data_IF_868128100498
#
_entry.id   IF_868128100498
#
_cell.length_a   1.000
_cell.length_b   1.000
_cell.length_c   1.000
_cell.angle_alpha   90.00
_cell.angle_beta   90.00
_cell.angle_gamma   90.00
#
_symmetry.space_group_name_H-M   'P 1'
#
loop_
_entity.id
_entity.type
_entity.pdbx_description
1 polymer ?
#
# COMPACT_ATOMS: atom_id res chain seq x y z
N UNK A 1 3.43 -3.71 -10.66
CA UNK A 1 3.16 -2.65 -11.70
C UNK A 1 3.99 -1.47 -11.22
N UNK A 2 4.02 -1.01 -12.85
CA UNK A 2 4.66 0.52 -12.34
C UNK A 2 3.24 1.71 -12.71
N UNK A 3 2.73 2.53 -12.08
CA UNK A 3 2.23 3.71 -12.09
C UNK A 3 3.09 4.67 -12.06
N UNK A 4 2.60 6.10 -13.01
CA UNK A 4 3.32 7.68 -12.99
C UNK A 4 3.00 7.75 -11.32
N UNK A 5 3.34 9.07 -11.19
CA UNK A 5 3.03 9.52 -9.71
C UNK A 5 1.38 10.06 -9.74
N UNK A 6 1.19 10.56 -10.88
CA UNK A 6 -0.82 10.56 -10.28
C UNK A 6 -1.20 9.34 -10.27
N UNK A 7 -1.22 8.59 -11.06
CA UNK A 7 -1.61 6.93 -11.23
C UNK A 7 -1.20 6.63 -9.95
N UNK A 8 -0.27 6.52 -9.35
CA UNK A 8 -0.17 5.77 -8.18
C UNK A 8 -0.84 6.65 -6.79
N UNK A 9 -0.60 7.87 -7.08
CA UNK A 9 -1.86 8.52 -6.19
C UNK A 9 -3.24 8.24 -6.13
N UNK A 10 -3.93 8.14 -7.12
CA UNK A 10 -4.60 7.63 -7.23
C UNK A 10 -5.51 6.28 -7.06
N UNK A 11 -4.14 4.93 -6.86
CA UNK A 11 -4.35 3.66 -6.57
C UNK A 11 -4.45 3.69 -5.10
N UNK A 12 -3.48 4.76 -4.73
CA UNK A 12 -3.38 4.51 -3.02
C UNK A 12 -4.51 4.93 -2.64
N UNK A 13 -5.35 5.69 -2.75
CA UNK A 13 -6.62 6.22 -2.64
C UNK A 13 -7.43 5.19 -2.66
N UNK A 14 -7.42 4.68 -3.92
CA UNK A 14 -9.03 4.02 -4.03
C UNK A 14 -8.52 2.44 -3.87
N UNK A 15 -7.34 2.07 -4.28
CA UNK A 15 -7.60 0.45 -4.26
C UNK A 15 -6.50 -0.06 -2.26
N UNK A 16 -6.05 0.28 -1.65
CA UNK A 16 -5.74 0.39 -0.72
C UNK A 16 -6.90 0.55 0.79
N UNK A 17 -7.04 -0.28 1.44
CA UNK A 17 -7.25 0.71 3.16
C UNK A 17 -6.08 1.69 3.45
N UNK A 18 -6.46 2.88 4.26
CA UNK A 18 -5.75 3.61 4.63
C UNK A 18 -5.00 3.09 5.79
N UNK A 19 -3.75 3.13 5.97
CA UNK A 19 -2.80 2.65 6.52
C UNK A 19 -1.65 4.07 6.67
N UNK A 20 -0.65 3.81 7.75
CA UNK A 20 0.39 5.26 7.85
C UNK A 20 1.52 4.86 6.88
N UNK A 21 1.14 4.06 6.16
CA UNK A 21 2.42 3.59 4.94
C UNK A 21 2.01 4.20 3.71
N UNK A 22 0.42 4.39 3.53
CA UNK A 22 0.00 4.74 2.31
C UNK A 22 0.28 6.67 2.97
N UNK A 23 0.19 6.92 4.05
CA UNK A 23 0.33 8.49 4.30
C UNK A 23 2.09 8.78 3.79
N UNK A 24 3.01 7.79 4.13
CA UNK A 24 3.75 8.19 3.67
C UNK A 24 4.50 8.36 2.41
N UNK A 25 3.78 7.25 1.46
CA UNK A 25 4.29 7.37 -0.25
C UNK A 25 3.50 8.21 -0.36
N UNK A 26 1.99 8.86 -0.27
CA UNK A 26 1.44 9.78 -0.50
C UNK A 26 2.04 10.88 -0.56
N UNK A 27 2.75 11.36 0.79
CA UNK A 27 3.59 12.52 1.19
C UNK A 27 5.14 12.88 0.24
N UNK A 28 5.32 11.53 0.16
CA UNK A 28 6.67 11.52 -0.49
C UNK A 28 6.42 11.69 -1.85
N UNK A 29 5.47 11.53 -2.40
CA UNK A 29 4.96 11.54 -4.26
C UNK A 29 4.76 12.80 -4.36
N UNK A 30 3.81 13.53 -3.27
CA UNK A 30 3.50 14.80 -3.49
C UNK A 30 4.37 16.00 -3.02
N UNK A 31 5.44 15.71 -2.37
CA UNK A 31 6.80 16.53 -2.50
C UNK A 31 8.09 16.75 -3.20
N UNK A 32 7.95 15.26 -4.51
CA UNK A 32 8.88 15.31 -5.36
C UNK A 32 8.21 16.04 -6.54
N UNK A 33 9.54 16.47 -7.06
CA UNK A 33 9.76 17.63 -8.12
C UNK A 33 9.70 17.41 -8.99
N UNK A 34 8.74 17.53 -10.47
CA UNK A 34 8.43 16.75 -11.65
C UNK A 34 9.17 17.46 -12.76
N UNK A 35 9.88 18.16 -12.63
CA UNK A 35 10.94 19.13 -13.12
C UNK A 35 12.54 18.70 -13.09
N UNK A 36 12.80 17.78 -11.61
CA UNK A 36 13.81 17.44 -11.37
C UNK A 36 14.57 15.96 -11.70
N UNK A 37 15.56 15.84 -12.26
CA UNK A 37 16.04 14.61 -12.41
C UNK A 37 16.21 13.83 -10.96
N UNK A 38 15.38 12.36 -10.95
CA UNK A 38 15.76 11.63 -10.04
C UNK A 38 17.41 11.16 -9.93
N UNK A 39 17.85 11.94 -9.05
CA UNK A 39 19.55 11.42 -8.74
C UNK A 39 19.53 10.33 -7.33
N UNK A 40 19.05 9.14 -8.56
CA UNK A 40 19.11 8.03 -7.32
C UNK A 40 20.63 7.64 -7.37
N UNK A 41 21.07 7.47 -6.31
CA UNK A 41 22.04 6.70 -5.48
C UNK A 41 21.26 5.46 -5.29
N UNK A 42 20.93 4.34 -5.99
CA UNK A 42 20.61 3.00 -5.83
C UNK A 42 21.58 1.97 -5.89
N UNK A 43 21.69 1.93 -4.44
CA UNK A 43 22.40 0.34 -4.23
C UNK A 43 21.72 -0.85 -3.94
N UNK A 44 20.52 -1.07 -4.29
CA UNK A 44 20.01 -2.32 -4.91
C UNK A 44 19.07 -2.30 -3.39
N UNK A 45 19.28 -1.76 -2.20
CA UNK A 45 18.76 -1.55 -1.28
C UNK A 45 17.73 -0.67 -0.68
N UNK A 46 19.10 0.40 -0.42
CA UNK A 46 18.47 1.82 -0.70
C UNK A 46 18.33 2.69 -1.75
N UNK A 47 17.04 3.69 -1.28
CA UNK A 47 16.77 4.49 -2.79
C UNK A 47 17.05 6.33 -2.12
N UNK A 48 17.43 7.31 -2.51
CA UNK A 48 17.75 8.39 -2.56
C UNK A 48 16.94 9.06 -3.60
N UNK A 49 15.71 9.90 -3.14
CA UNK A 49 15.35 11.01 -3.88
C UNK A 49 15.16 12.26 -3.61
N UNK A 50 14.98 12.81 -4.51
CA UNK A 50 15.24 14.50 -4.12
C UNK A 50 13.83 15.20 -4.07
N UNK A 51 13.24 15.67 -2.91
CA UNK A 51 11.97 16.23 -2.33
C UNK A 51 11.79 17.81 -2.50
N UNK A 52 10.80 18.42 -2.36
CA UNK A 52 10.89 19.96 -2.23
C UNK A 52 10.81 19.95 -0.44
N UNK A 53 11.52 20.82 0.15
CA UNK A 53 11.11 21.23 1.81
C UNK A 53 11.17 22.95 1.49
N UNK A 54 9.44 22.88 1.57
CA UNK A 54 9.46 24.44 1.71
C UNK A 54 9.72 24.74 -0.14
N UNK A 55 9.36 26.28 -0.24
CA UNK A 55 9.10 27.05 -1.29
C UNK A 55 10.59 27.24 -2.32
N UNK A 56 11.56 27.01 -1.60
CA UNK A 56 13.12 27.24 -2.55
C UNK A 56 13.90 25.97 -2.06
N UNK A 57 13.82 25.09 -1.47
CA UNK A 57 14.39 24.26 -1.13
C UNK A 57 14.35 23.13 -1.28
N UNK A 58 15.18 21.67 -2.09
CA UNK A 58 15.33 20.44 -2.04
C UNK A 58 16.16 19.80 -1.63
N UNK A 59 15.58 18.65 -0.75
CA UNK A 59 16.57 18.07 0.05
C UNK A 59 16.45 16.52 -0.95
N UNK A 60 17.35 15.82 0.07
CA UNK A 60 17.68 14.51 -0.59
C UNK A 60 17.17 13.33 0.42
N UNK A 61 15.99 12.81 0.15
CA UNK A 61 15.54 11.78 1.62
C UNK A 61 15.25 10.37 0.93
N UNK A 62 16.45 9.33 1.65
CA UNK A 62 15.85 8.38 1.45
C UNK A 62 14.15 7.55 2.02
N UNK A 63 13.98 6.56 0.54
CA UNK A 63 12.72 5.83 0.51
C UNK A 63 13.25 4.66 1.20
N UNK A 64 12.04 4.39 2.05
CA UNK A 64 11.81 3.30 2.35
C UNK A 64 11.45 2.12 1.95
N UNK A 65 12.66 0.99 1.78
CA UNK A 65 12.72 -0.02 0.55
C UNK A 65 11.31 -1.23 0.96
N UNK A 66 10.88 -1.40 1.93
CA UNK A 66 9.51 -2.10 2.51
C UNK A 66 8.41 -0.95 3.14
N UNK A 67 7.79 -1.39 2.79
CA UNK A 67 6.29 -0.60 2.84
C UNK A 67 5.26 -1.70 3.40
N UNK A 68 4.60 -1.68 4.37
CA UNK A 68 3.01 -2.66 4.94
C UNK A 68 1.79 -1.79 4.60
N UNK A 69 0.86 -2.69 3.20
CA UNK A 69 0.18 -2.08 2.43
C UNK A 69 -1.42 -3.20 2.76
N UNK A 70 -1.98 -2.55 2.60
CA UNK A 70 -3.49 -3.51 2.89
C UNK A 70 -4.47 -3.15 1.66
N UNK A 71 -4.16 -3.96 0.55
CA UNK A 71 -4.93 -3.35 -0.75
C UNK A 71 -6.52 -4.22 -0.69
N UNK A 72 -7.49 -3.62 -1.12
CA UNK A 72 -8.71 -4.25 -1.00
C UNK A 72 -8.53 -5.76 -2.12
N UNK A 73 -8.71 -6.80 -1.81
CA UNK A 73 -8.95 -7.99 -1.98
C UNK A 73 -9.93 -8.70 -1.65
N UNK A 74 -10.92 -8.60 -1.06
CA UNK A 74 -11.98 -8.99 -0.31
C UNK A 74 -13.36 -7.94 -0.27
N UNK A 75 -13.76 -8.14 0.60
CA UNK A 75 -15.43 -6.93 0.55
C UNK A 75 -14.48 -5.96 0.81
N UNK A 76 -15.24 -4.20 0.55
CA UNK A 76 -14.65 -3.04 1.40
C UNK A 76 -14.98 -3.15 2.65
N UNK A 77 -15.82 -3.77 3.69
CA UNK A 77 -16.41 -3.73 4.39
C UNK A 77 -15.81 -4.63 5.81
N UNK A 78 -14.92 -5.18 5.29
CA UNK A 78 -13.74 -5.86 5.82
C UNK A 78 -12.50 -5.40 6.51
N UNK A 79 -12.01 -5.72 7.27
CA UNK A 79 -10.52 -5.10 7.17
C UNK A 79 -9.33 -6.32 6.52
N UNK A 80 -9.08 -5.62 5.78
CA UNK A 80 -7.95 -5.88 4.82
C UNK A 80 -6.67 -6.43 5.47
N UNK A 81 -5.72 -7.37 5.03
CA UNK A 81 -5.06 -8.04 5.52
C UNK A 81 -3.19 -6.92 4.81
N UNK A 82 -2.61 -6.56 5.95
CA UNK A 82 -1.46 -5.94 5.62
C UNK A 82 -0.39 -7.12 4.66
N UNK A 83 0.15 -6.88 3.82
CA UNK A 83 1.75 -7.45 3.32
C UNK A 83 2.49 -6.45 3.08
N UNK A 84 4.06 -6.71 2.89
CA UNK A 84 4.90 -6.16 2.92
C UNK A 84 5.11 -6.15 1.50
N UNK A 85 5.29 -4.77 0.48
CA UNK A 85 5.81 -4.27 -0.51
C UNK A 85 7.04 -3.42 -0.58
N UNK A 86 7.61 -3.93 -1.41
CA UNK A 86 8.98 -3.47 -2.00
C UNK A 86 8.42 -2.19 -2.84
N UNK A 87 8.73 -1.19 -2.03
CA UNK A 87 8.67 0.59 -2.64
C UNK A 87 9.72 0.78 -3.31
N UNK A 88 9.82 1.30 -4.94
CA UNK A 88 10.61 2.04 -5.91
C UNK A 88 10.06 3.09 -5.71
N UNK A 89 11.17 4.04 -6.79
CA UNK A 89 10.37 4.82 -8.10
C UNK A 89 11.88 4.83 -8.75
N UNK A 90 11.49 4.78 -10.03
CA UNK A 90 12.58 4.76 -11.28
C UNK A 90 12.96 6.23 -11.62
N UNK A 91 13.77 6.19 -12.77
CA UNK A 91 14.22 8.04 -13.18
C UNK A 91 12.89 7.77 -13.92
N UNK A 92 12.52 7.24 -14.25
CA UNK A 92 10.94 8.10 -15.04
C UNK A 92 10.26 8.45 -14.03
N UNK A 93 10.24 8.37 -12.99
CA UNK A 93 9.16 8.74 -12.03
C UNK A 93 8.05 7.97 -11.42
N UNK A 94 8.43 6.70 -12.28
CA UNK A 94 7.01 5.73 -12.02
C UNK A 94 7.30 5.02 -10.65
N UNK A 95 6.65 4.62 -9.78
CA UNK A 95 6.22 4.18 -8.66
C UNK A 95 6.37 2.27 -9.22
N UNK A 96 6.89 1.58 -7.86
CA UNK A 96 6.39 0.24 -8.19
C UNK A 96 6.11 -0.22 -7.03
N UNK A 97 5.38 -1.11 -6.52
CA UNK A 97 5.20 -2.10 -5.81
C UNK A 97 4.87 -3.20 -6.32
N UNK A 98 5.89 -4.27 -5.12
CA UNK A 98 6.29 -5.42 -5.27
C UNK A 98 5.92 -6.25 -4.39
N UNK A 99 4.81 -7.13 -4.22
CA UNK A 99 4.63 -7.94 -2.77
C UNK A 99 5.82 -9.03 -2.51
N UNK A 100 5.73 -8.44 -1.14
CA UNK A 100 7.42 -9.54 -1.11
C UNK A 100 6.83 -10.52 0.28
N UNK A 101 5.54 -10.59 0.58
CA UNK A 101 5.14 -11.67 1.61
C UNK A 101 4.85 -13.26 1.37
N UNK A 102 5.12 -13.22 -0.17
CA UNK A 102 4.97 -14.62 -0.78
C UNK A 102 3.93 -15.27 -0.69
N UNK A 103 2.62 -14.14 -0.41
CA UNK A 103 1.50 -14.65 -0.65
C UNK A 103 0.49 -14.75 1.00
N UNK A 104 1.01 -14.87 1.81
CA UNK A 104 0.69 -15.02 3.31
C UNK A 104 -0.49 -14.16 3.24
N UNK A 105 -0.88 -13.26 3.02
CA UNK A 105 -1.76 -12.05 2.70
C UNK A 105 -3.50 -13.35 2.49
N UNK A 106 -3.13 -13.83 2.03
CA UNK A 106 -4.42 -15.37 1.75
C UNK A 106 -4.75 -15.39 2.30
N UNK A 107 -4.36 -16.39 3.61
CA UNK A 107 -4.46 -16.52 4.85
C UNK A 107 -5.30 -15.88 5.64
N UNK A 108 -4.77 -14.43 5.99
CA UNK A 108 -5.28 -13.34 6.74
C UNK A 108 -6.39 -12.69 6.16
N UNK A 109 -6.62 -12.94 4.91
CA UNK A 109 -7.82 -12.49 3.95
C UNK A 109 -9.14 -13.29 4.52
N UNK A 110 -8.68 -15.04 4.28
CA UNK A 110 -9.80 -15.93 4.36
C UNK A 110 -10.78 -15.90 6.08
N UNK A 111 -9.73 -15.32 6.66
CA UNK A 111 -9.71 -15.28 8.27
C UNK A 111 -11.00 -14.30 8.64
N UNK A 112 -10.42 -13.19 7.63
CA UNK A 112 -11.31 -11.51 8.06
C UNK A 112 -12.35 -11.67 7.60
N UNK A 113 -12.83 -12.28 6.55
CA UNK A 113 -13.96 -12.84 5.79
C UNK A 113 -15.18 -13.63 6.69
N UNK A 114 -13.83 -14.57 7.03
CA UNK A 114 -15.19 -15.72 8.12
C UNK A 114 -15.31 -14.95 8.96
N UNK A 115 -14.71 -14.06 9.88
CA UNK A 115 -14.75 -13.14 10.90
C UNK A 115 -16.13 -12.08 10.73
N UNK A 116 -16.03 -11.59 9.42
CA UNK A 116 -17.23 -10.74 9.01
C UNK A 116 -18.33 -11.18 8.80
N UNK A 117 -18.51 -12.18 8.36
CA UNK A 117 -19.33 -13.18 8.15
C UNK A 117 -20.32 -13.67 9.50
N UNK A 118 -19.36 -14.58 10.18
CA UNK A 118 -19.80 -14.75 11.71
C UNK A 118 -20.76 -13.71 12.36
N UNK A 119 -19.98 -12.39 12.28
CA UNK A 119 -20.69 -11.18 12.84
C UNK A 119 -21.44 -10.96 12.21
N UNK A 120 -21.64 -10.39 10.87
CA UNK A 120 -22.84 -10.45 10.39
C UNK A 120 -24.39 -11.35 10.58
N UNK A 121 -23.93 -12.45 10.75
CA UNK A 121 -25.16 -13.41 10.20
C UNK A 121 -25.14 -14.90 11.87
N UNK A 122 -24.46 -13.47 12.84
CA UNK A 122 -24.40 -14.36 14.63
C UNK A 122 -25.82 -14.61 14.70
N UNK A 123 -26.95 -14.19 14.22
CA UNK A 123 -28.45 -14.59 15.07
C UNK A 123 -28.46 -15.52 13.83
N UNK A 124 -28.60 -16.15 12.70
CA UNK A 124 -28.64 -16.80 12.17
C UNK A 124 -27.61 -18.23 12.24
N UNK A 125 -26.73 -17.53 12.78
CA UNK A 125 -25.64 -18.86 13.42
C UNK A 125 -26.34 -19.58 14.28
N UNK A 126 -26.39 -18.74 15.57
CA UNK A 126 -27.34 -18.77 16.92
C UNK A 126 -28.24 -19.92 16.70
N UNK A 127 -28.86 -19.43 15.52
CA UNK A 127 -30.43 -20.28 15.62
C UNK A 127 -30.14 -21.30 14.87
N UNK A 128 -29.02 -21.73 14.60
CA UNK A 128 -28.43 -23.02 13.78
C UNK A 128 -29.25 -23.30 12.00
N UNK A 129 -29.31 -21.67 11.48
CA UNK A 129 -29.76 -21.53 10.54
C UNK A 129 -29.02 -20.93 9.13
N UNK A 130 -27.61 -20.68 9.34
CA UNK A 130 -26.35 -20.59 8.93
C UNK A 130 -25.54 -21.70 9.16
N UNK A 131 -24.39 -22.25 8.52
CA UNK A 131 -23.40 -22.44 8.89
C UNK A 131 -22.58 -21.90 8.29
N UNK A 132 -21.33 -20.87 8.86
CA UNK A 132 -20.14 -20.25 8.12
C UNK A 132 -19.24 -20.98 7.83
N UNK A 133 -18.78 -22.06 6.76
CA UNK A 133 -17.77 -22.27 6.18
C UNK A 133 -16.51 -21.71 5.08
N UNK A 134 -15.35 -21.32 5.21
CA UNK A 134 -14.35 -20.87 4.27
C UNK A 134 -13.32 -21.65 4.66
#
# INVERSE_FOLDING_TARGET
SKWSLEEAMVALRSKFQHTDDVDYILGLIGRMDVNQQISSEDNGVTQTVQVRSGVSFVENQQVRPIVSLAPYRTFQEVLQPESDFVFRVDQDRNVSLTEADGGMWKLAARNAVKTYLRNALAEEVYKEQVIVTL
#
